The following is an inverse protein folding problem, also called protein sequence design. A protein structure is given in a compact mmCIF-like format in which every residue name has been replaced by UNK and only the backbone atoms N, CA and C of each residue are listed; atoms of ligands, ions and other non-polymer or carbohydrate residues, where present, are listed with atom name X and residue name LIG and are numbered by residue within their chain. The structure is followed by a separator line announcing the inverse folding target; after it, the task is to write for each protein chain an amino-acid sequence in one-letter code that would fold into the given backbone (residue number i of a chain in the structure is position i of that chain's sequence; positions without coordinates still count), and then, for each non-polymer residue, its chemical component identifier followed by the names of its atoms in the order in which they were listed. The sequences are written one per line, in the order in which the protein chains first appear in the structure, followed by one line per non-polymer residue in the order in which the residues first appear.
data_IF_628249325061
#
_entry.id   IF_628249325061
#
_cell.length_a   1.000
_cell.length_b   1.000
_cell.length_c   1.000
_cell.angle_alpha   90.00
_cell.angle_beta   90.00
_cell.angle_gamma   90.00
#
_symmetry.space_group_name_H-M   'P 1'
#
loop_
_entity.id
_entity.type
_entity.pdbx_description
1 polymer ?
#
# COMPACT_ATOMS: atom_id res chain seq x y z
N UNK A 1 -16.58 -20.01 -4.88
CA UNK A 1 -16.89 -18.03 -5.52
C UNK A 1 -17.31 -17.82 -4.41
N UNK A 2 -17.12 -16.84 -3.64
CA UNK A 2 -17.64 -15.45 -2.76
C UNK A 2 -17.61 -14.34 -4.00
N UNK A 3 -18.21 -13.91 -3.96
CA UNK A 3 -18.53 -12.51 -4.90
C UNK A 3 -18.87 -11.57 -3.37
N UNK A 4 -18.48 -10.30 -3.50
CA UNK A 4 -18.65 -9.51 -2.73
C UNK A 4 -18.81 -7.41 -3.84
N UNK A 5 -19.98 -7.58 -3.39
CA UNK A 5 -20.64 -5.88 -4.03
C UNK A 5 -20.51 -5.27 -2.78
N UNK A 6 -19.81 -3.77 -2.85
CA UNK A 6 -20.84 -2.51 -2.72
C UNK A 6 -20.94 -1.36 -3.02
N UNK A 7 -20.02 -0.02 -2.58
CA UNK A 7 -21.18 0.96 -3.40
C UNK A 7 -20.27 1.34 -4.61
N UNK A 8 -19.32 1.32 -4.53
CA UNK A 8 -18.00 1.71 -5.31
C UNK A 8 -16.95 0.26 -5.90
N UNK A 9 -17.20 -0.65 -5.09
CA UNK A 9 -16.21 -1.96 -5.06
C UNK A 9 -17.27 -3.27 -5.56
N UNK A 10 -16.51 -3.83 -6.34
CA UNK A 10 -16.80 -5.37 -6.65
C UNK A 10 -15.50 -6.29 -6.81
N UNK A 11 -15.36 -7.07 -6.67
CA UNK A 11 -15.03 -8.04 -6.82
C UNK A 11 -15.32 -9.99 -6.34
N UNK A 12 -14.69 -10.51 -7.13
CA UNK A 12 -14.94 -12.35 -6.52
C UNK A 12 -13.64 -12.87 -6.12
N UNK A 13 -13.48 -13.85 -5.33
CA UNK A 13 -12.61 -15.07 -4.79
C UNK A 13 -12.89 -16.35 -4.97
N UNK A 14 -12.23 -17.01 -5.85
CA UNK A 14 -12.52 -18.41 -5.58
C UNK A 14 -12.20 -19.26 -4.10
N UNK A 15 -13.07 -19.81 -3.83
CA UNK A 15 -13.34 -20.46 -2.68
C UNK A 15 -13.72 -22.18 -3.09
N UNK A 16 -13.85 -23.11 -2.29
CA UNK A 16 -14.02 -24.14 -2.36
C UNK A 16 -14.58 -24.54 -0.39
N UNK A 17 -14.89 -26.25 -0.30
CA UNK A 17 -15.39 -26.04 0.98
C UNK A 17 -14.07 -26.99 2.34
N UNK A 18 -12.69 -26.41 1.68
CA UNK A 18 -11.67 -26.49 2.73
C UNK A 18 -10.90 -25.10 2.82
N UNK A 19 -12.03 -23.85 2.04
CA UNK A 19 -11.11 -22.47 2.04
C UNK A 19 -11.64 -21.69 3.37
N UNK A 20 -10.46 -21.63 4.19
CA UNK A 20 -10.62 -20.84 5.58
C UNK A 20 -10.48 -19.53 5.06
N UNK A 21 -9.82 -19.11 4.25
CA UNK A 21 -9.74 -17.62 4.13
C UNK A 21 -9.39 -17.69 2.56
N UNK A 22 -9.70 -16.01 1.95
CA UNK A 22 -9.53 -15.51 0.95
C UNK A 22 -8.60 -13.84 1.04
N UNK A 23 -7.91 -13.43 0.69
CA UNK A 23 -8.06 -12.17 0.14
C UNK A 23 -7.92 -11.45 -1.07
N UNK A 24 -8.38 -10.20 -0.85
CA UNK A 24 -8.54 -9.12 -2.34
C UNK A 24 -8.69 -7.37 -1.70
N UNK A 25 -7.96 -7.17 -2.69
CA UNK A 25 -7.23 -5.76 -2.58
C UNK A 25 -8.06 -4.69 -3.16
N UNK A 26 -8.47 -3.55 -2.07
CA UNK A 26 -9.41 -3.06 -2.25
C UNK A 26 -8.89 -0.89 -2.30
N UNK A 27 -8.87 -0.45 -3.76
CA UNK A 27 -8.53 0.32 -4.02
C UNK A 27 -9.20 1.92 -2.94
N UNK A 28 -9.17 2.59 -2.72
CA UNK A 28 -9.67 3.75 -2.15
C UNK A 28 -8.49 5.01 -1.81
N UNK A 29 -9.03 6.14 -2.39
CA UNK A 29 -8.69 7.82 -2.06
C UNK A 29 -8.78 8.49 -0.45
N UNK A 30 -9.79 7.75 0.14
CA UNK A 30 -10.17 8.14 1.17
C UNK A 30 -9.12 7.54 2.66
N UNK A 31 -8.36 8.57 3.33
CA UNK A 31 -7.92 8.13 4.32
C UNK A 31 -8.92 7.04 5.43
N UNK A 32 -10.47 7.41 5.77
CA UNK A 32 -10.83 6.67 6.51
C UNK A 32 -12.09 6.30 5.55
N UNK A 33 -11.95 4.65 4.99
CA UNK A 33 -12.72 3.46 4.40
C UNK A 33 -13.77 3.67 5.06
N UNK A 34 -14.72 3.05 5.06
CA UNK A 34 -16.13 2.71 5.64
C UNK A 34 -16.80 2.70 4.42
N UNK A 35 -16.99 1.10 4.05
CA UNK A 35 -18.64 0.64 2.68
C UNK A 35 -18.99 -0.57 3.25
N UNK A 36 -20.06 -0.60 2.94
CA UNK A 36 -21.23 -1.31 3.19
C UNK A 36 -21.27 -2.27 2.04
N UNK A 37 -21.03 -3.69 2.63
CA UNK A 37 -20.78 -4.77 1.56
C UNK A 37 -22.17 -5.92 1.49
N UNK A 38 -22.11 -6.48 0.32
CA UNK A 38 -23.16 -7.66 0.36
C UNK A 38 -22.05 -8.62 -0.19
N UNK A 39 -22.34 -9.63 0.34
CA UNK A 39 -21.39 -11.40 0.03
C UNK A 39 -22.02 -11.78 -0.17
N UNK A 40 -22.26 -13.18 -1.41
CA UNK A 40 -22.65 -13.84 -1.86
C UNK A 40 -22.11 -14.89 -2.46
N UNK A 41 -22.37 -16.16 -1.57
CA UNK A 41 -21.35 -17.40 -1.58
C UNK A 41 -22.97 -18.71 -2.03
N UNK A 42 -23.29 -19.00 -3.18
CA UNK A 42 -23.98 -19.59 -3.52
C UNK A 42 -25.50 -19.22 -3.95
N UNK A 43 -26.34 -19.32 -2.98
CA UNK A 43 -27.40 -19.08 -2.53
C UNK A 43 -27.52 -18.12 -1.70
N UNK A 44 -26.73 -17.68 -0.77
CA UNK A 44 -26.57 -17.43 0.74
C UNK A 44 -26.06 -15.66 0.27
N UNK A 45 -26.38 -15.09 1.01
CA UNK A 45 -26.14 -13.46 1.22
C UNK A 45 -26.04 -12.89 2.53
N UNK A 46 -24.86 -12.47 2.40
CA UNK A 46 -24.29 -11.67 4.37
C UNK A 46 -24.45 -10.28 3.99
N UNK A 47 -24.49 -9.53 4.55
CA UNK A 47 -24.35 -8.16 4.48
C UNK A 47 -23.24 -7.59 5.95
N UNK A 48 -22.30 -7.17 6.00
CA UNK A 48 -21.01 -6.39 6.91
C UNK A 48 -20.37 -5.01 5.93
N UNK A 49 -20.17 -4.28 6.84
CA UNK A 49 -19.42 -2.98 6.77
C UNK A 49 -17.84 -3.36 7.04
N UNK A 50 -17.06 -3.08 5.50
CA UNK A 50 -15.61 -3.05 5.39
C UNK A 50 -15.35 -1.69 6.17
N UNK A 51 -14.52 -1.97 7.47
CA UNK A 51 -13.89 -0.33 8.04
C UNK A 51 -12.64 -0.34 8.05
N UNK A 52 -11.72 0.60 8.21
CA UNK A 52 -10.33 0.83 7.67
C UNK A 52 -9.59 2.29 7.95
N UNK A 53 -7.97 2.53 8.29
CA UNK A 53 -7.85 3.59 8.03
C UNK A 53 -6.65 3.34 7.22
N UNK A 54 -6.75 4.31 6.27
CA UNK A 54 -5.76 4.03 4.89
C UNK A 54 -3.95 5.01 5.18
N UNK A 55 -2.89 4.16 5.56
CA UNK A 55 -1.59 5.30 5.31
C UNK A 55 -1.79 5.86 4.30
N UNK A 56 -1.56 7.01 3.63
CA UNK A 56 -1.23 7.97 3.05
C UNK A 56 0.47 7.79 2.42
N UNK A 57 0.94 7.44 1.31
CA UNK A 57 2.22 7.41 0.61
C UNK A 57 2.16 8.71 -0.29
N UNK A 58 3.08 9.76 0.84
CA UNK A 58 3.54 10.84 -0.06
C UNK A 58 3.85 10.34 -1.45
N UNK A 59 3.61 11.19 -2.29
CA UNK A 59 4.77 11.05 -3.59
C UNK A 59 6.49 11.68 -3.64
N UNK A 60 6.95 10.66 -3.05
CA UNK A 60 8.17 10.84 -3.19
C UNK A 60 9.31 10.90 -4.37
N UNK A 61 9.48 11.99 -4.55
CA UNK A 61 10.43 12.08 -6.32
C UNK A 61 11.66 11.39 -5.65
N UNK A 62 12.30 9.95 -5.95
CA UNK A 62 13.65 9.85 -6.38
C UNK A 62 14.45 10.53 -6.78
N UNK A 63 14.68 12.13 -6.23
CA UNK A 63 15.88 12.53 -6.74
C UNK A 63 17.43 11.68 -6.87
N UNK A 64 17.17 10.95 -8.02
CA UNK A 64 18.57 10.28 -8.46
C UNK A 64 19.51 11.68 -8.98
N UNK A 65 20.58 11.75 -7.99
CA UNK A 65 21.86 12.43 -7.82
C UNK A 65 22.16 11.44 -8.92
N UNK A 66 22.84 11.47 -10.10
CA UNK A 66 23.07 11.55 -11.35
C UNK A 66 24.34 11.85 -10.50
N UNK A 67 25.70 11.17 -10.27
CA UNK A 67 27.10 11.52 -9.93
C UNK A 67 27.62 12.65 -10.72
N UNK A 68 27.27 14.09 -10.01
CA UNK A 68 28.26 15.31 -9.53
C UNK A 68 29.49 14.25 -8.83
N UNK A 69 30.01 13.88 -9.22
CA UNK A 69 31.36 13.57 -8.37
C UNK A 69 32.59 14.77 -8.65
N UNK A 70 32.26 15.83 -7.24
CA UNK A 70 33.02 16.87 -6.79
C UNK A 70 34.00 15.96 -5.86
N UNK A 71 35.36 15.46 -6.63
CA UNK A 71 35.81 14.99 -5.48
C UNK A 71 36.18 15.97 -4.87
N UNK A 72 36.21 15.60 -2.81
CA UNK A 72 36.58 16.15 -1.80
C UNK A 72 38.19 16.27 -1.65
N UNK A 73 38.96 17.56 -2.04
CA UNK A 73 39.97 17.51 -1.93
C UNK A 73 40.04 17.52 -0.16
N UNK A 74 40.56 16.79 0.06
CA UNK A 74 40.66 16.13 1.31
C UNK A 74 42.27 17.30 1.96
N UNK A 75 42.26 18.50 2.31
CA UNK A 75 43.19 19.09 2.84
C UNK A 75 44.31 18.40 4.00
N UNK A 76 45.24 18.09 3.98
CA UNK A 76 46.28 16.92 4.85
C UNK A 76 46.16 18.09 6.01
N UNK A 77 45.56 18.01 6.73
CA UNK A 77 46.22 18.85 8.46
C UNK A 77 47.25 18.96 8.72
N UNK A 78 48.50 17.68 8.46
CA UNK A 78 49.74 17.77 8.97
C UNK A 78 50.70 18.16 8.37
N UNK A 79 50.64 18.89 7.36
CA UNK A 79 51.41 20.17 6.78
C UNK A 79 51.70 21.31 7.03
N UNK A 80 51.21 21.76 8.39
CA UNK A 80 51.88 22.83 8.85
C UNK A 80 52.62 22.62 9.37
N UNK A 81 54.05 23.46 9.17
CA UNK A 81 55.35 23.38 9.81
C UNK A 81 54.89 24.29 11.31
N UNK A 82 55.18 23.48 12.15
CA UNK A 82 54.99 24.26 13.64
C UNK A 82 56.27 24.83 13.84
N UNK A 83 55.72 26.28 13.65
CA UNK A 83 55.98 27.65 14.30
C UNK A 83 56.92 27.69 15.48
#
# INVERSE_FOLDING_TARGET
MVEVVSFDHMFAALCDRFTAQTEATLHSTTVKFVDQCKVTYGRRVYAFNITGTLAYLPHMEVVRFFNDTKEASYVNMYDYPDI
#
